data_IF_700083938549
#
_entry.id   IF_700083938549
#
_cell.length_a   1.000
_cell.length_b   1.000
_cell.length_c   1.000
_cell.angle_alpha   90.00
_cell.angle_beta   90.00
_cell.angle_gamma   90.00
#
_symmetry.space_group_name_H-M   'P 1'
#
loop_
_entity.id
_entity.type
_entity.pdbx_description
1 polymer ?
#
# COMPACT_ATOMS: atom_id res chain seq x y z
N UNK A 1 14.26 22.75 -6.89
CA UNK A 1 12.46 22.89 -7.00
C UNK A 1 11.94 21.72 -6.89
N UNK A 2 11.78 20.75 -5.67
CA UNK A 2 10.82 19.65 -5.49
C UNK A 2 9.27 19.82 -6.17
N UNK A 3 9.37 18.77 -7.04
CA UNK A 3 8.34 18.89 -8.13
C UNK A 3 7.32 18.36 -7.11
N UNK A 4 6.22 18.96 -7.14
CA UNK A 4 4.85 18.86 -6.59
C UNK A 4 4.23 17.88 -7.72
N UNK A 5 4.21 16.61 -7.34
CA UNK A 5 3.26 15.68 -8.25
C UNK A 5 2.99 14.27 -7.29
N UNK A 6 1.98 14.35 -6.51
CA UNK A 6 1.04 13.40 -5.05
C UNK A 6 1.29 11.97 -6.01
N UNK A 7 1.95 11.96 -7.32
CA UNK A 7 1.43 10.56 -8.41
C UNK A 7 2.95 10.19 -7.84
N UNK A 8 3.78 10.73 -7.91
CA UNK A 8 5.45 9.56 -7.25
C UNK A 8 5.67 8.88 -5.82
N UNK A 9 4.60 9.39 -5.29
CA UNK A 9 4.24 8.44 -3.67
C UNK A 9 3.53 7.61 -3.93
N UNK A 10 2.85 7.05 -4.77
CA UNK A 10 2.20 6.19 -5.68
C UNK A 10 3.50 5.55 -6.33
N UNK A 11 4.40 4.25 -5.67
CA UNK A 11 5.00 3.67 -6.74
C UNK A 11 3.93 2.27 -7.02
N UNK A 12 3.12 2.35 -7.69
CA UNK A 12 1.93 1.30 -8.18
C UNK A 12 2.48 -0.41 -8.73
N UNK A 13 4.43 -0.47 -8.89
CA UNK A 13 4.66 -1.09 -8.64
C UNK A 13 5.11 -2.17 -7.92
N UNK A 14 5.07 -1.26 -7.05
CA UNK A 14 5.68 -1.18 -5.45
C UNK A 14 4.45 -1.80 -4.86
N UNK A 15 3.67 -1.41 -4.93
CA UNK A 15 2.25 -1.78 -4.22
C UNK A 15 1.93 -3.60 -4.64
N UNK A 16 1.48 -3.27 -5.78
CA UNK A 16 1.39 -4.74 -6.41
C UNK A 16 2.77 -5.92 -6.04
N UNK A 17 3.45 -5.52 -5.78
CA UNK A 17 4.42 -6.77 -5.25
C UNK A 17 4.32 -6.74 -3.83
N UNK A 18 3.97 -5.84 -3.14
CA UNK A 18 3.90 -6.41 -1.62
C UNK A 18 1.81 -7.31 -2.05
N UNK A 19 1.24 -6.72 -2.68
CA UNK A 19 0.05 -7.55 -2.53
C UNK A 19 0.30 -8.99 -2.86
N UNK A 20 0.88 -9.17 -4.12
CA UNK A 20 1.56 -10.42 -4.47
C UNK A 20 2.20 -11.51 -3.51
N UNK A 21 3.20 -10.53 -2.91
CA UNK A 21 3.60 -11.43 -1.64
C UNK A 21 2.63 -11.70 -0.80
N UNK A 22 1.83 -10.86 0.10
CA UNK A 22 0.83 -11.09 1.11
C UNK A 22 -0.33 -12.31 0.60
N UNK A 23 -0.63 -11.73 -0.79
CA UNK A 23 -1.67 -13.68 -0.84
C UNK A 23 -0.70 -14.80 -0.49
N UNK A 24 0.56 -14.69 -1.66
CA UNK A 24 1.31 -15.79 -1.17
C UNK A 24 1.65 -16.49 0.68
N UNK A 25 1.64 -15.20 1.17
CA UNK A 25 1.66 -15.45 2.37
C UNK A 25 0.28 -16.02 3.30
N UNK A 26 -0.74 -15.35 2.19
CA UNK A 26 -2.33 -15.71 3.07
C UNK A 26 -2.75 -17.21 2.95
N UNK A 27 -2.51 -17.59 1.22
CA UNK A 27 -2.56 -19.43 1.28
C UNK A 27 -1.67 -20.37 1.88
N UNK A 28 -0.09 -19.61 2.13
CA UNK A 28 0.74 -20.40 2.97
C UNK A 28 0.33 -20.88 4.45
N UNK A 29 -0.74 -19.45 4.81
CA UNK A 29 -0.86 -19.67 6.46
C UNK A 29 -2.14 -20.14 6.42
N UNK A 30 -3.06 -20.60 5.47
CA UNK A 30 -4.70 -21.19 5.49
C UNK A 30 -5.69 -19.80 5.33
N UNK A 31 -5.05 -18.57 5.50
CA UNK A 31 -6.05 -17.33 5.11
C UNK A 31 -6.44 -16.74 3.94
N UNK A 32 -7.49 -16.06 4.15
CA UNK A 32 -7.94 -15.60 2.81
C UNK A 32 -7.22 -14.32 2.11
N UNK A 33 -6.86 -14.84 0.70
CA UNK A 33 -6.09 -14.07 0.25
C UNK A 33 -6.60 -12.07 -0.17
N UNK A 34 -7.93 -12.40 -0.63
CA UNK A 34 -8.76 -11.87 -1.01
C UNK A 34 -9.05 -10.37 0.35
N UNK A 35 -9.43 -11.42 1.54
CA UNK A 35 -9.42 -10.23 2.84
C UNK A 35 -7.73 -10.09 3.23
N UNK A 36 -6.53 -10.55 3.04
CA UNK A 36 -5.62 -10.22 3.38
C UNK A 36 -5.04 -8.63 2.63
N UNK A 37 -5.58 -9.01 0.76
CA UNK A 37 -5.20 -7.90 0.20
C UNK A 37 -5.71 -6.57 0.32
N UNK A 38 -7.23 -6.75 0.79
CA UNK A 38 -8.19 -5.85 1.10
C UNK A 38 -7.52 -4.69 2.39
N UNK A 39 -6.43 -5.22 3.48
CA UNK A 39 -6.38 -5.05 4.85
C UNK A 39 -5.39 -4.37 4.29
N UNK A 40 -4.02 -4.76 3.44
CA UNK A 40 -3.35 -4.36 2.89
C UNK A 40 -3.30 -3.29 2.03
N UNK A 41 -4.09 -3.06 0.89
CA UNK A 41 -4.40 -1.86 0.54
C UNK A 41 -4.90 -0.98 1.18
N UNK A 42 -6.25 -1.22 2.40
CA UNK A 42 -6.38 -0.02 3.21
C UNK A 42 -5.21 0.71 3.36
N UNK A 43 -4.24 0.13 4.93
CA UNK A 43 -3.43 0.13 5.09
C UNK A 43 -2.24 0.93 4.37
N UNK A 44 -1.92 0.60 3.28
CA UNK A 44 -0.94 1.27 2.88
C UNK A 44 -1.91 2.83 2.28
N UNK A 45 -2.98 2.97 1.66
CA UNK A 45 -3.58 3.82 1.28
C UNK A 45 -3.46 4.62 2.86
N UNK A 46 -4.09 4.85 4.26
CA UNK A 46 -4.11 5.43 5.27
C UNK A 46 -2.49 6.08 5.82
N UNK A 47 -1.65 5.24 5.13
CA UNK A 47 -0.32 5.68 5.66
C UNK A 47 0.43 6.72 4.27
N UNK A 48 -0.39 6.55 3.61
CA UNK A 48 -0.24 7.69 2.30
C UNK A 48 -0.72 8.86 2.80
N UNK A 49 -2.04 9.02 3.17
CA UNK A 49 -2.99 10.10 3.82
C UNK A 49 -1.96 10.99 5.02
N UNK A 50 -2.13 9.86 5.60
CA UNK A 50 -1.24 10.38 6.73
C UNK A 50 -0.31 11.18 6.68
N UNK A 51 0.87 10.21 5.69
CA UNK A 51 2.40 11.18 5.23
C UNK A 51 1.67 12.65 4.58
N UNK A 52 0.81 12.47 3.50
CA UNK A 52 -0.01 13.92 3.08
C UNK A 52 -0.51 14.68 4.28
N UNK A 53 -1.16 14.26 4.92
CA UNK A 53 -1.21 15.27 6.49
C UNK A 53 -0.34 16.07 7.10
N UNK A 54 0.58 15.03 7.59
CA UNK A 54 2.11 15.40 8.08
C UNK A 54 3.26 16.07 7.98
N UNK A 55 3.25 15.67 6.25
CA UNK A 55 4.37 16.91 5.12
C UNK A 55 3.54 18.18 5.06
N UNK A 56 2.36 18.61 4.87
CA UNK A 56 1.80 19.44 5.03
C UNK A 56 1.92 20.62 6.23
N UNK A 57 2.33 20.43 7.24
CA UNK A 57 2.23 21.05 8.51
C UNK A 57 4.01 21.74 8.09
#
# INVERSE_FOLDING_TARGET
>A
KFKKTTQDVKAPARVEEIILKVRGLAVENDLDPDIMEKIYRTMIACFIDYELKVHKR
#
